data_IF_475790205186
#
_entry.id   IF_475790205186
#
_cell.length_a   1.000
_cell.length_b   1.000
_cell.length_c   1.000
_cell.angle_alpha   90.00
_cell.angle_beta   90.00
_cell.angle_gamma   90.00
#
_symmetry.space_group_name_H-M   'P 1'
#
loop_
_entity.id
_entity.type
_entity.pdbx_description
1 polymer ?
#
# COMPACT_ATOMS: atom_id res chain seq x y z
N UNK A 1 56.92 -11.45 -11.64
CA UNK A 1 55.84 -11.79 -10.38
C UNK A 1 54.60 -10.74 -9.60
N UNK A 2 54.01 -10.73 -10.53
CA UNK A 2 52.28 -10.40 -10.73
C UNK A 2 51.94 -10.86 -9.59
N UNK A 3 51.47 -10.55 -8.34
CA UNK A 3 50.64 -10.94 -7.52
C UNK A 3 49.38 -10.39 -8.27
N UNK A 4 48.53 -11.58 -8.35
CA UNK A 4 46.96 -11.05 -8.27
C UNK A 4 46.51 -10.86 -6.46
N UNK A 5 45.79 -10.12 -6.42
CA UNK A 5 44.87 -9.67 -4.97
C UNK A 5 43.54 -10.38 -5.35
N UNK A 6 43.10 -11.54 -4.77
CA UNK A 6 42.21 -12.57 -4.81
C UNK A 6 41.34 -11.73 -3.78
N UNK A 7 40.08 -10.59 -4.69
CA UNK A 7 39.39 -10.02 -3.71
C UNK A 7 38.36 -11.22 -3.07
N UNK A 8 38.13 -11.57 -1.70
CA UNK A 8 37.19 -12.23 -1.06
C UNK A 8 35.91 -12.20 -1.78
N UNK A 9 34.86 -12.68 -1.70
CA UNK A 9 33.39 -12.48 -2.58
C UNK A 9 32.94 -11.87 -0.95
N UNK A 10 32.42 -10.20 -1.44
CA UNK A 10 31.03 -10.29 -0.28
C UNK A 10 30.26 -10.93 0.01
N UNK A 11 30.35 -11.44 1.10
CA UNK A 11 29.20 -12.27 1.57
C UNK A 11 27.90 -11.73 1.66
N UNK A 12 26.87 -11.91 0.45
CA UNK A 12 25.59 -11.44 0.73
C UNK A 12 24.88 -11.71 1.92
N UNK A 13 24.05 -10.93 2.66
CA UNK A 13 23.54 -11.45 3.85
C UNK A 13 22.28 -11.16 3.73
N UNK A 14 21.50 -12.31 4.06
CA UNK A 14 19.66 -12.22 3.61
C UNK A 14 19.29 -12.07 4.77
N UNK A 15 18.64 -11.20 5.30
CA UNK A 15 17.86 -10.19 5.96
C UNK A 15 15.96 -10.94 6.22
N UNK A 16 15.71 -11.88 7.68
CA UNK A 16 14.23 -11.57 7.05
C UNK A 16 13.52 -10.48 7.74
N UNK A 17 12.76 -9.98 6.78
CA UNK A 17 12.14 -8.64 6.67
C UNK A 17 10.67 -8.47 7.67
N UNK A 18 10.10 -9.93 7.23
CA UNK A 18 8.61 -10.48 7.60
C UNK A 18 8.50 -11.62 8.08
N UNK A 19 7.74 -11.93 8.98
CA UNK A 19 7.37 -13.32 9.00
C UNK A 19 5.94 -13.68 10.01
N UNK A 20 5.55 -13.95 8.62
CA UNK A 20 3.52 -14.50 9.75
C UNK A 20 2.77 -15.03 8.98
N UNK A 21 1.42 -14.34 8.43
CA UNK A 21 1.13 -15.43 7.61
C UNK A 21 -0.16 -14.41 6.67
N UNK A 22 -0.46 -14.95 5.71
CA UNK A 22 -1.30 -14.39 4.47
C UNK A 22 -2.95 -14.79 4.48
N UNK A 23 -3.87 -14.20 5.22
CA UNK A 23 -5.28 -13.79 5.14
C UNK A 23 -5.74 -14.08 3.74
N UNK A 24 -6.68 -15.25 3.80
CA UNK A 24 -7.46 -15.47 2.67
C UNK A 24 -8.68 -14.33 2.71
N UNK A 25 -9.39 -14.45 1.36
CA UNK A 25 -10.80 -13.87 1.13
C UNK A 25 -11.52 -14.72 1.49
N UNK A 26 -12.39 -14.16 2.40
CA UNK A 26 -13.59 -14.91 3.17
C UNK A 26 -13.69 -15.84 3.50
N UNK A 27 -12.61 -16.17 4.18
CA UNK A 27 -12.01 -17.42 4.88
C UNK A 27 -11.03 -17.00 6.39
N UNK A 28 -11.97 -17.43 7.47
CA UNK A 28 -10.83 -17.14 9.01
C UNK A 28 -9.63 -18.16 8.69
N UNK A 29 -9.55 -18.80 7.72
CA UNK A 29 -7.96 -19.39 7.02
C UNK A 29 -6.94 -18.29 7.12
N UNK A 30 -5.84 -18.63 7.97
CA UNK A 30 -4.30 -17.94 7.12
C UNK A 30 -3.65 -19.22 7.26
N UNK A 31 -3.19 -18.40 6.19
CA UNK A 31 -2.08 -19.15 5.49
C UNK A 31 -0.36 -19.16 6.25
N UNK A 32 0.03 -19.67 7.15
CA UNK A 32 0.74 -19.47 8.04
C UNK A 32 2.22 -19.91 7.48
N UNK A 33 3.48 -19.64 8.08
CA UNK A 33 4.82 -20.04 7.73
C UNK A 33 5.75 -19.48 6.81
N UNK A 34 4.84 -17.87 6.17
CA UNK A 34 5.52 -17.24 5.55
C UNK A 34 6.46 -16.28 5.57
N UNK A 35 7.80 -16.04 5.52
CA UNK A 35 8.84 -14.88 5.31
C UNK A 35 8.80 -14.87 3.75
N UNK A 36 9.32 -12.99 4.35
CA UNK A 36 10.24 -12.18 3.07
C UNK A 36 11.22 -11.83 3.67
N UNK A 37 12.26 -12.35 2.73
CA UNK A 37 13.89 -11.75 2.99
C UNK A 37 14.36 -11.37 1.70
N UNK A 38 15.48 -9.97 2.43
CA UNK A 38 15.75 -9.46 1.64
C UNK A 38 17.28 -9.42 1.67
N UNK A 39 17.72 -9.36 0.37
CA UNK A 39 19.32 -9.49 0.41
C UNK A 39 20.08 -8.38 0.80
N UNK A 40 20.27 -8.16 1.11
CA UNK A 40 21.30 -7.27 1.51
C UNK A 40 22.77 -7.10 1.28
N UNK A 41 23.42 -6.30 0.04
CA UNK A 41 24.80 -5.92 0.03
C UNK A 41 25.26 -4.51 1.13
N UNK A 42 26.50 -4.39 0.92
CA UNK A 42 27.22 -3.55 1.78
C UNK A 42 26.52 -2.17 1.52
N UNK A 43 26.39 -2.12 -0.19
CA UNK A 43 25.94 -0.89 -0.34
C UNK A 43 24.35 -0.32 -0.17
N UNK A 44 23.27 -1.35 -0.31
CA UNK A 44 22.10 -1.11 0.26
C UNK A 44 21.68 -1.23 1.41
N UNK A 45 20.94 -0.12 1.65
CA UNK A 45 20.74 0.06 3.23
C UNK A 45 19.06 -0.45 3.51
N UNK A 46 18.42 -0.68 4.64
CA UNK A 46 17.19 -1.60 4.02
C UNK A 46 15.91 0.19 4.32
N UNK A 47 16.76 0.72 4.21
CA UNK A 47 15.92 2.27 4.61
C UNK A 47 15.56 2.58 3.45
N UNK A 48 16.60 2.53 2.22
CA UNK A 48 16.33 2.36 0.70
C UNK A 48 14.90 1.78 0.02
N UNK A 49 14.43 0.66 0.63
CA UNK A 49 13.64 0.24 0.47
C UNK A 49 12.31 0.40 0.64
N UNK A 50 11.50 1.03 0.26
CA UNK A 50 10.15 1.03 1.15
C UNK A 50 9.26 -0.08 1.10
N UNK A 51 9.64 -1.22 0.19
CA UNK A 51 8.82 -2.77 0.16
C UNK A 51 9.44 -3.59 1.80
N UNK A 52 10.51 -3.28 1.79
CA UNK A 52 11.21 -3.87 3.11
C UNK A 52 10.63 -3.13 4.31
N UNK A 53 10.45 -2.08 4.70
CA UNK A 53 10.83 -0.66 5.60
C UNK A 53 9.05 -1.30 5.87
N UNK A 54 7.92 -1.43 4.26
CA UNK A 54 6.63 -1.53 4.97
C UNK A 54 6.09 -3.38 5.20
N UNK A 55 7.18 -4.51 4.74
CA UNK A 55 7.25 -5.44 5.76
C UNK A 55 7.46 -5.38 7.11
N UNK A 56 8.91 -4.83 7.39
CA UNK A 56 9.39 -4.84 8.61
C UNK A 56 8.20 -4.39 10.05
N UNK A 57 7.89 -3.45 8.83
CA UNK A 57 6.55 -2.49 9.93
C UNK A 57 5.72 -3.68 10.14
N UNK A 58 5.15 -4.59 9.14
CA UNK A 58 4.13 -5.29 9.56
C UNK A 58 4.18 -6.80 9.83
N UNK A 59 5.33 -6.96 10.84
CA UNK A 59 5.49 -8.11 11.53
C UNK A 59 4.83 -8.43 12.64
N UNK A 60 4.23 -9.68 12.85
CA UNK A 60 3.03 -10.31 13.48
C UNK A 60 1.72 -9.92 12.91
N UNK A 61 1.49 -8.93 12.36
CA UNK A 61 0.45 -8.77 11.31
C UNK A 61 -0.08 -9.76 10.10
N UNK A 62 -0.98 -10.10 9.90
CA UNK A 62 -1.46 -11.11 9.13
C UNK A 62 -1.29 -10.05 7.83
N UNK A 63 -0.82 -9.95 6.50
CA UNK A 63 -1.16 -9.85 5.46
C UNK A 63 -2.38 -10.21 4.48
N UNK A 64 -2.80 -9.65 3.78
CA UNK A 64 -4.36 -10.09 3.18
C UNK A 64 -3.65 -10.30 1.77
N UNK A 65 -4.95 -11.57 1.42
CA UNK A 65 -4.81 -11.67 0.21
C UNK A 65 -5.98 -10.61 -0.42
N UNK A 66 -5.46 -10.42 -1.90
CA UNK A 66 -6.42 -9.57 -2.79
C UNK A 66 -6.84 -10.45 -3.68
N UNK A 67 -6.08 -10.74 -4.60
CA UNK A 67 -6.29 -11.69 -5.91
C UNK A 67 -5.57 -12.01 -6.31
N UNK A 68 -5.44 -13.03 -7.72
CA UNK A 68 -4.42 -13.66 -8.42
C UNK A 68 -4.74 -12.61 -9.72
N UNK A 69 -3.94 -12.06 -10.62
CA UNK A 69 -3.53 -10.79 -11.16
C UNK A 69 -2.56 -11.53 -12.42
N UNK A 70 -2.62 -11.23 -13.65
CA UNK A 70 -1.66 -11.34 -14.60
C UNK A 70 -0.77 -10.16 -14.48
N UNK A 71 0.71 -10.21 -14.38
CA UNK A 71 1.72 -9.43 -14.58
C UNK A 71 1.79 -8.78 -15.76
N UNK A 72 1.18 -8.89 -16.71
CA UNK A 72 1.31 -7.89 -18.21
C UNK A 72 0.03 -6.73 -17.57
N UNK A 73 -0.78 -6.98 -16.70
CA UNK A 73 -2.38 -5.90 -16.32
C UNK A 73 -1.45 -5.04 -15.40
N UNK A 74 -0.22 -4.88 -14.57
CA UNK A 74 0.32 -4.21 -13.46
C UNK A 74 1.57 -3.64 -14.14
N UNK A 75 1.52 -2.68 -12.96
CA UNK A 75 3.57 -1.97 -12.78
C UNK A 75 4.02 -2.54 -11.50
N UNK A 76 5.24 -3.21 -11.64
CA UNK A 76 5.57 -3.38 -10.21
C UNK A 76 6.93 -3.24 -10.59
N UNK A 77 7.83 -2.97 -9.35
CA UNK A 77 9.25 -2.84 -9.48
C UNK A 77 9.67 -4.02 -9.39
N UNK A 78 10.08 -4.83 -10.73
CA UNK A 78 10.73 -5.93 -10.43
C UNK A 78 12.24 -6.01 -10.66
N UNK A 79 12.93 -4.93 -10.53
CA UNK A 79 14.47 -4.34 -10.53
C UNK A 79 14.48 -3.40 -9.61
N UNK A 80 14.00 -3.32 -8.40
CA UNK A 80 13.94 -2.80 -7.33
C UNK A 80 15.00 -4.06 -6.79
N UNK A 81 16.58 -3.52 -6.55
CA UNK A 81 17.85 -3.70 -5.66
C UNK A 81 17.59 -3.04 -4.47
N UNK A 82 17.52 -4.12 -3.07
CA UNK A 82 17.91 -5.37 -3.13
C UNK A 82 16.01 -5.91 -3.23
N UNK A 83 16.51 -7.10 -4.20
CA UNK A 83 14.87 -7.73 -4.16
C UNK A 83 14.74 -8.62 -3.17
N UNK A 84 13.20 -8.89 -3.06
CA UNK A 84 12.58 -9.44 -1.83
C UNK A 84 12.28 -11.04 -2.19
N UNK A 85 12.96 -12.25 -1.35
CA UNK A 85 12.54 -13.24 -2.03
C UNK A 85 11.45 -13.73 -0.56
N UNK A 86 10.54 -14.38 -1.32
CA UNK A 86 9.55 -14.68 -0.49
C UNK A 86 10.09 -16.81 0.32
N UNK A 87 10.16 -17.21 1.37
CA UNK A 87 10.40 -17.92 2.43
C UNK A 87 9.33 -18.74 2.43
N UNK A 88 8.74 -19.83 2.27
CA UNK A 88 8.10 -20.87 2.86
C UNK A 88 8.25 -21.51 3.75
N UNK A 89 8.09 -21.84 4.92
CA UNK A 89 8.39 -22.90 5.57
C UNK A 89 8.37 -24.37 5.93
N UNK A 90 8.62 -25.18 5.28
CA UNK A 90 8.23 -27.12 4.91
C UNK A 90 7.30 -27.49 5.58
N UNK A 91 7.26 -27.23 6.98
CA UNK A 91 6.20 -27.34 8.09
C UNK A 91 4.89 -26.99 7.88
N UNK A 92 4.96 -25.68 7.09
CA UNK A 92 3.68 -25.11 6.71
C UNK A 92 2.70 -25.46 5.33
N UNK A 93 2.53 -26.92 5.10
CA UNK A 93 1.65 -27.63 4.65
C UNK A 93 0.60 -26.95 3.76
N UNK A 94 -0.03 -26.12 4.30
CA UNK A 94 -1.42 -25.22 3.56
C UNK A 94 -0.75 -24.57 2.76
N UNK A 95 0.20 -23.28 3.63
CA UNK A 95 1.24 -22.00 2.38
C UNK A 95 1.84 -23.10 1.41
N UNK A 96 2.18 -24.14 1.76
CA UNK A 96 2.92 -25.21 0.31
C UNK A 96 2.25 -25.40 -0.82
N UNK A 97 1.36 -26.14 -0.18
CA UNK A 97 0.18 -26.45 -1.57
C UNK A 97 -0.51 -25.34 -1.78
N UNK A 98 -0.87 -24.38 -1.30
CA UNK A 98 -1.30 -23.39 -2.01
C UNK A 98 -0.41 -22.34 -3.21
N UNK A 99 0.93 -22.19 -2.76
CA UNK A 99 1.80 -21.60 -3.42
C UNK A 99 2.03 -22.56 -4.89
N UNK A 100 1.55 -23.99 -4.39
CA UNK A 100 2.41 -24.73 -5.30
C UNK A 100 1.31 -24.88 -6.15
N UNK A 101 -0.15 -24.78 -6.18
CA UNK A 101 -0.87 -25.16 -6.99
C UNK A 101 -1.45 -23.46 -7.73
N UNK A 102 -0.79 -22.49 -7.28
CA UNK A 102 -0.54 -21.42 -8.27
C UNK A 102 0.41 -21.35 -9.05
N UNK A 103 1.36 -21.96 -8.73
CA UNK A 103 2.53 -21.50 -9.25
C UNK A 103 3.02 -22.54 -10.47
N UNK A 104 2.58 -23.96 -9.70
CA UNK A 104 3.10 -24.98 -10.31
C UNK A 104 2.31 -26.15 -11.17
N UNK A 105 1.11 -25.58 -10.82
CA UNK A 105 0.14 -26.58 -12.06
C UNK A 105 -0.05 -26.46 -13.56
N UNK A 106 0.25 -24.96 -13.57
CA UNK A 106 0.71 -24.88 -14.86
C UNK A 106 1.76 -24.46 -15.56
N UNK A 107 2.54 -24.65 -16.11
CA UNK A 107 4.18 -24.46 -16.28
C UNK A 107 4.05 -23.04 -17.06
N UNK A 108 3.42 -22.65 -17.93
CA UNK A 108 2.98 -22.02 -19.29
C UNK A 108 2.43 -20.46 -18.38
N UNK A 109 2.19 -20.67 -17.64
CA UNK A 109 1.09 -19.54 -16.49
C UNK A 109 2.43 -18.88 -15.92
N UNK A 110 3.44 -19.84 -14.79
CA UNK A 110 4.09 -19.54 -13.83
C UNK A 110 4.43 -18.06 -13.74
N UNK A 111 4.83 -17.36 -14.77
CA UNK A 111 5.67 -16.98 -15.12
C UNK A 111 4.68 -15.23 -15.84
N UNK A 112 3.70 -15.27 -15.91
CA UNK A 112 2.66 -14.70 -16.30
C UNK A 112 1.77 -14.05 -15.14
N UNK A 113 1.34 -15.11 -13.69
CA UNK A 113 0.84 -14.68 -12.93
C UNK A 113 1.33 -14.56 -11.59
N UNK A 114 0.56 -13.18 -11.02
CA UNK A 114 0.85 -13.39 -10.03
C UNK A 114 -0.40 -13.08 -8.58
N UNK A 115 0.09 -13.31 -7.17
CA UNK A 115 -0.72 -13.13 -5.78
C UNK A 115 -0.19 -11.59 -5.77
N UNK A 116 -1.89 -10.91 -5.53
CA UNK A 116 -1.58 -9.81 -5.13
C UNK A 116 -2.01 -10.21 -3.38
N UNK A 117 -0.86 -8.82 -2.58
CA UNK A 117 -1.17 -9.11 -1.71
C UNK A 117 -1.53 -7.52 -1.04
N UNK A 118 -2.58 -7.38 0.40
CA UNK A 118 -2.71 -6.00 0.54
C UNK A 118 -1.78 -5.78 2.12
N UNK A 119 -0.65 -5.16 1.88
CA UNK A 119 -0.12 -4.30 2.93
C UNK A 119 -0.29 -3.74 3.92
N UNK A 120 -1.85 -2.83 3.30
CA UNK A 120 -2.89 -1.95 4.59
C UNK A 120 -4.35 -1.74 3.71
N UNK A 121 -4.77 -0.94 3.88
CA UNK A 121 -6.13 -0.98 3.71
C UNK A 121 -6.00 0.23 2.09
N UNK A 122 -5.13 0.51 1.47
CA UNK A 122 -5.04 1.33 0.17
C UNK A 122 -4.37 0.37 -0.29
N UNK A 123 -5.16 0.55 -2.02
CA UNK A 123 -4.47 -0.18 -2.87
C UNK A 123 -3.15 0.09 -3.74
N UNK A 124 -2.91 1.02 -3.03
CA UNK A 124 -1.13 1.80 -3.31
C UNK A 124 -0.42 1.46 -2.41
N UNK A 125 -0.39 0.30 -1.72
CA UNK A 125 0.43 -0.13 -1.15
C UNK A 125 0.55 -1.86 -1.54
N UNK A 126 -0.39 -2.08 -2.58
CA UNK A 126 -0.25 -3.54 -2.91
C UNK A 126 0.96 -4.20 -2.92
N UNK A 127 1.83 -5.40 -2.80
CA UNK A 127 2.60 -6.28 -3.54
C UNK A 127 2.02 -6.97 -4.06
N UNK A 128 2.72 -7.35 -5.36
CA UNK A 128 2.87 -8.85 -5.68
C UNK A 128 3.68 -9.70 -5.43
N UNK A 129 3.51 -11.38 -5.23
CA UNK A 129 4.15 -12.58 -4.73
C UNK A 129 4.35 -13.01 -6.71
N UNK A 130 5.67 -13.14 -7.22
CA UNK A 130 5.77 -13.85 -8.50
C UNK A 130 6.63 -15.19 -8.68
N UNK A 131 6.78 -15.79 -9.15
CA UNK A 131 7.47 -16.79 -9.50
C UNK A 131 8.86 -16.36 -10.46
N UNK A 132 10.00 -16.89 -9.70
CA UNK A 132 11.51 -16.73 -10.97
C UNK A 132 11.73 -17.56 -11.34
N UNK A 133 12.50 -18.11 -12.34
CA UNK A 133 13.37 -19.33 -12.54
C UNK A 133 14.71 -18.93 -11.71
N UNK A 134 15.06 -20.75 -11.10
CA UNK A 134 16.37 -19.98 -10.73
C UNK A 134 17.00 -21.83 -10.68
N UNK A 135 17.17 -21.51 -11.97
CA UNK A 135 18.05 -22.73 -12.84
C UNK A 135 17.08 -24.51 -12.35
N UNK A 136 17.70 -25.18 -12.87
CA UNK A 136 17.32 -26.36 -12.45
C UNK A 136 16.09 -27.07 -12.53
N UNK A 137 14.96 -26.13 -12.85
CA UNK A 137 13.41 -26.16 -13.22
C UNK A 137 12.61 -25.81 -11.08
N UNK A 138 13.79 -25.27 -10.98
CA UNK A 138 13.71 -24.29 -9.20
C UNK A 138 13.10 -23.15 -9.49
N UNK A 139 11.66 -22.97 -9.05
CA UNK A 139 10.86 -21.84 -8.67
C UNK A 139 11.45 -20.84 -7.72
N UNK A 140 11.92 -19.62 -7.68
CA UNK A 140 12.28 -18.70 -6.33
C UNK A 140 10.98 -17.84 -6.65
N UNK A 141 9.88 -17.60 -5.46
CA UNK A 141 9.06 -16.86 -5.16
C UNK A 141 10.03 -15.59 -4.99
N UNK A 142 9.40 -14.46 -5.82
CA UNK A 142 10.05 -13.07 -5.36
C UNK A 142 8.69 -12.00 -5.27
N UNK A 143 8.95 -11.12 -4.32
CA UNK A 143 7.66 -10.15 -3.70
C UNK A 143 8.23 -8.75 -4.44
N UNK A 144 7.40 -8.15 -5.23
CA UNK A 144 7.38 -6.59 -5.76
C UNK A 144 6.19 -5.70 -5.33
N UNK A 145 6.69 -4.33 -4.93
CA UNK A 145 5.49 -3.44 -5.01
C UNK A 145 5.19 -3.01 -6.64
N UNK A 146 3.89 -3.00 -6.08
CA UNK A 146 2.77 -2.65 -7.39
C UNK A 146 3.11 -0.95 -7.54
N UNK A 147 3.34 -0.63 -8.85
CA UNK A 147 3.65 0.94 -9.01
C UNK A 147 2.05 1.60 -9.42
N UNK A 148 1.73 2.51 -9.86
CA UNK A 148 1.41 3.59 -10.32
C UNK A 148 2.05 2.93 -11.92
N UNK A 149 1.15 3.09 -13.10
CA UNK A 149 1.47 3.32 -14.27
C UNK A 149 2.38 4.80 -14.69
N UNK A 150 3.75 4.18 -15.03
CA UNK A 150 4.13 5.20 -15.37
C UNK A 150 3.79 6.44 -16.11
N UNK A 151 3.76 8.17 -15.56
CA UNK A 151 2.90 8.88 -15.56
C UNK A 151 3.67 9.32 -17.11
N UNK A 152 3.10 9.38 -18.33
CA UNK A 152 3.89 9.45 -19.16
C UNK A 152 4.23 11.05 -19.07
N UNK A 153 5.90 11.95 -19.13
CA UNK A 153 5.94 12.62 -19.34
C UNK A 153 5.53 13.30 -20.65
N UNK A 154 5.14 14.82 -20.73
CA UNK A 154 4.19 15.28 -21.91
C UNK A 154 6.15 15.24 -22.59
N UNK A 155 5.61 14.86 -24.39
CA UNK A 155 6.64 14.87 -24.56
C UNK A 155 7.14 16.45 -24.90
N UNK A 156 8.46 17.05 -25.11
CA UNK A 156 8.71 18.28 -25.00
C UNK A 156 8.35 19.17 -26.44
N UNK A 157 7.68 17.92 -27.60
CA UNK A 157 7.26 18.03 -29.11
C UNK A 157 5.38 18.02 -28.65
N UNK A 158 5.15 17.70 -27.95
CA UNK A 158 3.89 17.27 -27.73
C UNK A 158 3.14 18.69 -27.96
N UNK A 159 2.73 19.26 -28.80
CA UNK A 159 2.22 20.45 -28.65
C UNK A 159 0.97 20.42 -27.75
N UNK A 160 2.01 21.13 -26.35
CA UNK A 160 0.66 21.24 -25.30
C UNK A 160 -0.37 21.64 -25.30
N UNK A 161 -1.29 20.67 -24.98
CA UNK A 161 -2.61 20.55 -24.87
C UNK A 161 -2.96 22.39 -24.79
N UNK A 162 -3.76 23.02 -26.36
CA UNK A 162 -3.63 24.25 -25.89
C UNK A 162 -4.62 24.80 -24.55
N UNK A 163 -4.53 25.29 -23.81
CA UNK A 163 -5.80 25.38 -22.66
C UNK A 163 -6.76 26.09 -23.65
N UNK A 164 -7.95 25.56 -23.83
CA UNK A 164 -8.70 26.39 -24.52
C UNK A 164 -8.72 28.01 -23.76
N UNK A 165 -8.59 29.01 -24.88
CA UNK A 165 -9.14 29.74 -23.96
C UNK A 165 -9.92 30.09 -23.14
N UNK A 166 -9.31 30.46 -22.12
CA UNK A 166 -10.39 30.81 -20.86
C UNK A 166 -11.39 32.00 -21.51
N UNK A 167 -12.13 31.62 -21.61
CA UNK A 167 -13.51 32.90 -22.28
C UNK A 167 -13.42 33.35 -20.67
N UNK A 168 -13.17 34.52 -20.65
CA UNK A 168 -13.22 35.86 -19.67
C UNK A 168 -14.62 35.57 -20.09
N UNK A 169 -15.24 35.25 -18.91
CA UNK A 169 -16.66 35.57 -18.74
C UNK A 169 -16.67 37.57 -18.19
N UNK A 170 -16.61 37.96 -19.51
CA UNK A 170 -17.02 39.05 -19.77
C UNK A 170 -18.09 39.68 -19.24
N UNK A 171 -18.41 39.92 -18.19
CA UNK A 171 -19.89 40.26 -17.97
C UNK A 171 -20.03 41.72 -18.21
N UNK A 172 -20.42 41.59 -19.88
CA UNK A 172 -21.19 42.76 -20.40
C UNK A 172 -22.72 41.97 -20.55
N UNK A 173 -23.96 42.04 -20.04
CA UNK A 173 -24.77 43.38 -20.05
C UNK A 173 -24.87 43.44 -21.83
N UNK A 174 -26.51 42.47 -22.11
CA UNK A 174 -27.70 42.95 -22.96
C UNK A 174 -27.16 43.09 -24.19
N UNK A 175 -27.99 42.83 -25.28
CA UNK A 175 -28.47 43.30 -26.58
C UNK A 175 -27.61 42.29 -27.92
N UNK A 176 -28.36 41.65 -28.07
CA UNK A 176 -28.73 40.70 -29.27
C UNK A 176 -29.93 39.61 -29.41
N UNK A 177 -30.72 39.43 -30.79
CA UNK A 177 -31.91 39.02 -30.60
C UNK A 177 -32.03 37.61 -30.84
N UNK A 178 -33.58 37.58 -30.73
CA UNK A 178 -33.87 35.77 -30.28
C UNK A 178 -33.88 35.41 -32.15
N UNK A 179 -33.30 34.26 -32.32
CA UNK A 179 -33.62 33.64 -33.75
C UNK A 179 -33.56 32.49 -33.67
N UNK A 180 -34.37 31.18 -34.47
CA UNK A 180 -35.31 30.78 -34.24
C UNK A 180 -35.22 29.20 -34.31
N UNK A 181 -36.10 28.69 -33.46
CA UNK A 181 -36.37 27.04 -33.22
C UNK A 181 -36.00 26.30 -34.54
N UNK A 182 -34.71 25.23 -33.80
CA UNK A 182 -34.08 24.54 -35.22
C UNK A 182 -35.43 23.33 -34.12
N UNK A 183 -36.37 22.99 -35.02
CA UNK A 183 -37.40 21.49 -34.79
C UNK A 183 -37.18 20.22 -35.36
N UNK A 184 -36.49 19.36 -34.45
CA UNK A 184 -36.03 18.10 -35.07
C UNK A 184 -37.55 17.10 -34.74
N UNK A 185 -37.83 16.43 -35.44
CA UNK A 185 -38.62 15.28 -35.70
C UNK A 185 -38.91 14.09 -34.26
N UNK A 186 -39.77 14.54 -33.67
CA UNK A 186 -39.89 13.30 -32.76
C UNK A 186 -39.65 11.63 -33.36
N UNK A 187 -38.97 10.87 -32.46
CA UNK A 187 -39.34 9.47 -32.90
C UNK A 187 -39.94 9.17 -31.79
N UNK A 188 -41.12 7.90 -32.05
CA UNK A 188 -42.05 7.00 -31.25
C UNK A 188 -41.07 6.18 -30.06
N UNK A 189 -41.48 6.59 -29.33
CA UNK A 189 -40.94 5.57 -28.04
C UNK A 189 -42.56 4.61 -27.73
N UNK A 190 -41.89 3.28 -27.75
CA UNK A 190 -42.55 2.44 -27.69
C UNK A 190 -43.01 1.72 -26.20
N UNK A 191 -44.48 2.53 -25.53
CA UNK A 191 -44.73 1.97 -24.16
C UNK A 191 -44.69 0.25 -23.84
N UNK A 192 -43.95 -0.10 -22.79
CA UNK A 192 -43.89 -1.14 -21.87
C UNK A 192 -45.03 -0.86 -20.40
N UNK A 193 -45.63 -1.37 -20.58
CA UNK A 193 -47.02 -1.60 -19.18
C UNK A 193 -46.53 -2.10 -18.38
N UNK A 194 -46.10 -1.40 -17.45
CA UNK A 194 -45.54 -2.41 -16.04
C UNK A 194 -46.63 -1.75 -14.77
N UNK A 195 -47.74 -2.28 -14.32
CA UNK A 195 -48.71 -2.39 -13.31
C UNK A 195 -48.51 -1.70 -12.15
N UNK A 196 -48.91 -0.67 -11.15
CA UNK A 196 -48.91 -0.03 -10.00
C UNK A 196 -49.17 -1.06 -8.87
N UNK A 197 -48.30 -0.86 -7.89
CA UNK A 197 -48.43 -0.97 -6.46
C UNK A 197 -47.60 0.44 -5.77
N UNK A 198 -48.72 0.52 -4.72
CA UNK A 198 -48.65 1.66 -3.87
C UNK A 198 -47.41 1.53 -2.86
N UNK A 199 -46.71 2.67 -2.40
CA UNK A 199 -46.66 3.10 -1.35
C UNK A 199 -45.84 4.52 -1.18
N UNK A 200 -46.13 4.97 0.51
CA UNK A 200 -46.07 6.55 0.49
C UNK A 200 -45.03 7.43 -0.12
N UNK A 201 -45.00 8.98 0.48
CA UNK A 201 -43.99 9.77 0.22
C UNK A 201 -43.43 9.73 0.93
N UNK A 202 -41.35 9.77 0.71
CA UNK A 202 -40.95 10.78 1.30
C UNK A 202 -40.00 12.14 1.24
N UNK A 203 -39.65 13.14 1.44
CA UNK A 203 -39.12 14.21 1.19
C UNK A 203 -37.67 14.44 0.33
N UNK A 204 -37.67 14.45 -0.52
CA UNK A 204 -36.40 14.85 -0.94
C UNK A 204 -36.29 16.55 -0.81
N UNK A 205 -34.52 16.59 -0.84
CA UNK A 205 -33.87 17.94 -0.96
C UNK A 205 -33.19 18.38 -2.08
N UNK A 206 -33.46 19.20 -2.47
CA UNK A 206 -32.90 19.78 -3.58
C UNK A 206 -31.43 19.72 -3.92
N UNK A 207 -30.99 19.53 -4.80
CA UNK A 207 -29.17 19.57 -4.99
C UNK A 207 -29.49 20.77 -6.20
N UNK A 208 -28.30 21.69 -5.32
CA UNK A 208 -27.79 22.75 -6.37
C UNK A 208 -26.59 23.47 -5.56
N UNK A 209 -26.23 24.02 -6.27
CA UNK A 209 -24.26 24.61 -5.75
C UNK A 209 -23.18 24.06 -5.33
N UNK A 210 -22.32 23.50 -5.88
CA UNK A 210 -20.89 23.21 -5.45
C UNK A 210 -20.05 23.86 -6.88
N UNK A 211 -19.46 24.86 -6.34
CA UNK A 211 -18.50 24.97 -6.83
C UNK A 211 -17.16 26.27 -6.20
N UNK A 212 -17.51 26.48 -4.83
CA UNK A 212 -16.58 27.54 -3.94
C UNK A 212 -15.99 26.52 -2.32
N UNK A 213 -16.90 25.54 -2.55
CA UNK A 213 -16.20 24.72 -1.21
C UNK A 213 -15.17 23.47 -1.34
N UNK A 214 -14.34 23.69 -2.33
CA UNK A 214 -12.48 23.24 -2.41
C UNK A 214 -11.73 23.91 -1.73
N UNK A 215 -11.84 24.80 -1.55
CA UNK A 215 -10.70 25.53 -0.68
C UNK A 215 -10.66 25.29 0.66
N UNK A 216 -11.87 25.60 1.11
CA UNK A 216 -11.95 25.34 2.51
C UNK A 216 -11.82 23.94 3.12
N UNK A 217 -12.58 22.77 2.35
CA UNK A 217 -11.75 21.21 2.91
C UNK A 217 -10.89 21.03 2.48
N UNK A 218 -9.84 21.43 1.81
CA UNK A 218 -8.00 21.37 1.70
C UNK A 218 -7.26 22.20 3.31
N UNK A 219 -8.27 23.38 3.56
CA UNK A 219 -7.43 23.74 4.89
C UNK A 219 -7.70 22.80 6.17
N UNK A 220 -9.05 22.65 6.12
CA UNK A 220 -9.59 21.62 7.28
C UNK A 220 -9.24 20.27 7.27
N UNK A 221 -8.74 20.09 6.04
CA UNK A 221 -8.02 17.94 6.38
C UNK A 221 -6.97 18.90 6.39
N UNK A 222 -5.92 19.70 6.27
CA UNK A 222 -4.90 20.12 6.63
C UNK A 222 -4.31 19.91 8.34
N UNK A 223 -5.32 20.63 8.97
CA UNK A 223 -5.70 20.75 10.32
C UNK A 223 -5.46 19.14 11.20
N UNK A 224 -6.91 19.09 10.55
CA UNK A 224 -6.93 17.68 10.88
C UNK A 224 -5.92 16.29 11.24
N UNK A 225 -5.29 16.21 9.81
CA UNK A 225 -4.50 15.51 9.62
C UNK A 225 -2.85 15.94 10.88
N UNK A 226 -2.48 17.13 10.83
CA UNK A 226 -1.74 17.57 12.02
C UNK A 226 -1.89 17.22 13.12
N UNK A 227 -3.21 17.09 13.84
CA UNK A 227 -3.80 16.57 15.28
C UNK A 227 -3.76 15.32 15.06
N UNK A 228 -4.10 14.04 14.62
CA UNK A 228 -3.85 13.01 14.32
C UNK A 228 -2.48 12.27 14.67
N UNK A 229 -1.76 13.39 13.74
CA UNK A 229 0.15 13.35 13.94
C UNK A 229 0.62 12.89 15.73
N UNK A 230 0.28 14.14 15.78
CA UNK A 230 0.66 14.55 17.51
C UNK A 230 -0.25 13.53 19.01
N UNK A 231 -1.50 13.39 18.25
CA UNK A 231 -2.08 11.68 19.27
C UNK A 231 -1.12 10.77 18.98
N UNK A 232 -0.99 10.55 17.84
CA UNK A 232 -0.12 8.85 17.55
C UNK A 232 1.58 9.18 18.03
N UNK A 233 1.69 10.30 18.04
CA UNK A 233 3.43 10.87 18.51
C UNK A 233 3.38 10.70 20.27
N UNK A 234 2.07 10.94 20.77
CA UNK A 234 2.06 10.87 22.69
C UNK A 234 1.09 8.96 22.78
N UNK A 235 0.89 8.84 22.04
CA UNK A 235 0.40 7.35 22.40
C UNK A 235 2.16 6.42 22.40
N UNK A 236 2.55 6.82 21.35
CA UNK A 236 3.96 6.45 21.07
C UNK A 236 4.88 6.51 22.16
N UNK A 237 4.71 7.77 22.61
CA UNK A 237 5.44 8.20 23.83
C UNK A 237 5.25 7.32 25.28
N UNK A 238 3.98 7.40 25.38
CA UNK A 238 2.94 6.25 26.50
C UNK A 238 3.11 4.89 25.92
N UNK A 239 3.25 4.53 25.11
CA UNK A 239 3.59 3.05 24.78
C UNK A 239 5.10 2.54 25.27
N UNK A 240 6.24 3.29 25.22
CA UNK A 240 7.41 2.88 26.00
C UNK A 240 7.51 3.50 27.44
N UNK A 241 8.26 1.74 28.06
CA UNK A 241 7.95 1.86 29.38
C UNK A 241 9.12 2.72 29.68
N UNK A 242 9.19 3.49 30.49
CA UNK A 242 10.22 4.41 30.86
C UNK A 242 11.33 3.64 31.82
N UNK A 243 10.65 2.33 32.16
CA UNK A 243 12.01 1.73 33.33
C UNK A 243 12.60 1.00 32.31
N UNK A 244 12.17 0.75 30.85
CA UNK A 244 13.42 -0.14 30.09
C UNK A 244 14.23 1.06 29.29
N UNK A 245 13.90 2.03 28.75
CA UNK A 245 13.98 2.73 27.64
C UNK A 245 13.78 4.42 28.23
N UNK A 246 14.72 5.09 28.79
CA UNK A 246 14.65 6.22 29.70
C UNK A 246 14.85 7.01 28.15
N UNK A 247 13.78 8.40 28.35
CA UNK A 247 14.04 9.73 27.38
C UNK A 247 15.62 10.22 27.49
N UNK A 248 16.56 9.89 28.46
CA UNK A 248 18.02 10.19 28.62
C UNK A 248 18.54 9.27 27.38
N UNK A 249 18.06 7.98 27.27
CA UNK A 249 18.93 6.96 26.81
C UNK A 249 19.25 7.33 25.18
N UNK A 250 20.96 7.21 24.56
CA UNK A 250 21.07 7.64 23.45
C UNK A 250 20.52 6.81 22.44
N UNK A 251 19.63 5.42 22.15
CA UNK A 251 18.79 5.13 21.33
C UNK A 251 17.43 5.18 21.50
N UNK A 252 16.42 5.93 22.24
CA UNK A 252 15.47 6.23 22.50
C UNK A 252 14.64 7.22 21.75
N UNK A 253 15.75 7.98 20.85
CA UNK A 253 15.19 9.05 19.80
C UNK A 253 14.87 8.00 18.40
N UNK A 254 16.17 7.13 18.39
CA UNK A 254 16.11 5.90 17.27
C UNK A 254 14.58 5.14 17.25
N UNK A 255 14.83 4.82 17.96
CA UNK A 255 13.49 3.42 18.46
C UNK A 255 12.36 4.02 18.86
N UNK A 256 12.22 5.40 19.32
CA UNK A 256 10.74 5.86 19.50
C UNK A 256 10.64 6.53 17.61
N UNK A 257 11.54 6.92 16.79
CA UNK A 257 11.24 7.41 15.22
C UNK A 257 10.72 5.66 14.74
N UNK A 258 10.90 4.70 14.71
CA UNK A 258 11.06 3.64 13.97
C UNK A 258 9.46 2.87 14.62
N UNK A 259 9.09 3.04 15.88
CA UNK A 259 7.44 2.68 16.36
C UNK A 259 6.65 3.69 15.72
N UNK A 260 6.97 5.11 15.87
CA UNK A 260 6.27 5.96 15.47
C UNK A 260 5.94 5.83 13.80
N UNK A 261 7.19 5.76 13.05
CA UNK A 261 6.96 5.60 11.88
C UNK A 261 6.14 4.33 11.36
N UNK A 262 6.14 2.97 11.92
CA UNK A 262 5.20 1.71 11.73
C UNK A 262 4.02 2.45 12.60
N UNK A 263 3.74 2.53 13.25
CA UNK A 263 2.35 3.08 13.52
C UNK A 263 1.66 4.10 12.46
N UNK A 264 2.26 5.01 12.38
CA UNK A 264 2.04 5.98 11.15
C UNK A 264 1.94 5.04 9.80
N UNK A 265 2.41 3.98 9.28
CA UNK A 265 2.13 3.66 8.58
C UNK A 265 1.23 2.59 8.34
N UNK A 266 0.85 2.05 9.59
CA UNK A 266 0.20 1.01 9.67
C UNK A 266 -1.68 2.04 9.38
N UNK A 267 -1.51 2.70 10.21
CA UNK A 267 -2.77 3.94 10.46
C UNK A 267 -3.28 4.63 9.11
N UNK A 268 -2.24 4.21 8.15
CA UNK A 268 -2.40 5.74 7.02
C UNK A 268 -3.45 5.88 6.55
N UNK A 269 -4.58 5.13 6.49
CA UNK A 269 -5.66 4.96 5.40
C UNK A 269 -6.60 6.07 6.30
N UNK A 270 -6.53 5.75 7.67
CA UNK A 270 -7.35 6.00 8.85
C UNK A 270 -6.81 7.75 8.65
N UNK A 271 -5.53 7.83 8.65
CA UNK A 271 -5.11 9.17 8.56
C UNK A 271 -5.82 10.48 7.90
N UNK A 272 -6.42 9.58 6.90
CA UNK A 272 -7.06 10.52 5.69
C UNK A 272 -8.61 10.49 6.01
N UNK A 273 -9.19 10.00 6.35
CA UNK A 273 -10.87 9.30 6.06
C UNK A 273 -11.46 9.51 7.56
N UNK A 274 -10.92 9.37 8.61
CA UNK A 274 -11.37 9.03 10.08
C UNK A 274 -10.49 9.62 11.38
N UNK A 275 -11.26 9.93 12.11
CA UNK A 275 -10.36 10.09 13.48
C UNK A 275 -9.70 8.81 14.05
N UNK A 276 -8.58 8.78 14.22
CA UNK A 276 -7.84 7.52 14.62
C UNK A 276 -8.53 7.43 16.04
N UNK A 277 -8.82 5.74 15.76
CA UNK A 277 -9.10 5.24 17.27
C UNK A 277 -7.63 4.37 17.73
N UNK A 278 -7.73 5.49 19.13
CA UNK A 278 -6.26 5.80 19.69
C UNK A 278 -6.40 4.22 20.75
N UNK A 279 -7.62 3.34 20.76
CA UNK A 279 -7.08 2.12 21.44
C UNK A 279 -6.17 1.09 20.06
N UNK A 280 -6.43 1.33 19.07
CA UNK A 280 -6.12 0.32 17.67
C UNK A 280 -4.72 0.66 17.58
N UNK A 281 -4.30 1.93 17.75
CA UNK A 281 -2.79 2.75 17.80
C UNK A 281 -2.38 2.54 19.11
N UNK A 282 -2.56 2.71 19.83
CA UNK A 282 -2.29 2.04 20.94
C UNK A 282 -1.47 0.63 20.85
N UNK A 283 -2.03 -0.25 20.56
CA UNK A 283 -1.98 -1.69 20.36
C UNK A 283 -1.13 -1.95 19.17
N UNK A 284 -1.37 -1.31 18.44
CA UNK A 284 0.25 -1.11 17.78
C UNK A 284 1.63 -0.56 17.72
N UNK A 285 1.09 0.31 18.44
CA UNK A 285 2.25 1.22 19.35
C UNK A 285 2.88 -0.35 20.88
N UNK A 286 2.02 -0.81 21.22
CA UNK A 286 2.75 -1.92 22.17
C UNK A 286 3.09 -2.98 21.12
N UNK A 287 2.69 -3.64 20.00
CA UNK A 287 3.41 -4.46 19.43
C UNK A 287 4.88 -4.39 18.94
N UNK A 288 4.45 -2.89 18.34
CA UNK A 288 6.38 -2.08 17.85
C UNK A 288 7.51 -2.10 19.08
N UNK A 289 6.90 -1.40 19.96
CA UNK A 289 7.88 -1.81 21.52
C UNK A 289 8.30 -3.28 21.91
N UNK A 290 7.31 -3.66 21.81
CA UNK A 290 7.53 -5.67 22.10
C UNK A 290 9.01 -5.70 21.05
N UNK A 291 8.22 -5.79 19.72
CA UNK A 291 9.81 -5.92 18.83
C UNK A 291 10.96 -5.23 19.10
N UNK A 292 11.26 -3.91 19.10
CA UNK A 292 12.65 -3.43 19.59
C UNK A 292 12.80 -3.15 21.15
N UNK A 293 12.32 -2.99 21.65
CA UNK A 293 12.03 -2.87 23.29
C UNK A 293 12.84 -4.13 24.18
N UNK A 294 12.02 -5.42 23.82
CA UNK A 294 11.66 -6.73 24.21
C UNK A 294 12.08 -7.90 23.50
N UNK A 295 13.52 -8.35 23.26
CA UNK A 295 13.85 -9.37 22.11
C UNK A 295 13.40 -9.91 22.28
N UNK A 296 12.32 -10.61 21.70
CA UNK A 296 11.38 -11.99 21.07
C UNK A 296 11.24 -13.28 22.30
N UNK A 297 12.47 -13.16 22.81
CA UNK A 297 12.96 -14.63 23.38
C UNK A 297 12.83 -14.56 25.15
N UNK A 298 12.77 -13.25 25.59
CA UNK A 298 13.15 -12.37 26.88
C UNK A 298 14.48 -12.43 27.02
N UNK A 299 15.54 -12.67 25.90
CA UNK A 299 16.81 -12.28 25.82
C UNK A 299 16.55 -10.71 25.87
N UNK A 300 17.43 -10.21 26.29
CA UNK A 300 17.91 -8.78 26.09
C UNK A 300 18.05 -8.41 24.47
N UNK A 301 17.68 -8.07 23.73
CA UNK A 301 17.45 -7.54 22.16
C UNK A 301 18.95 -7.48 22.09
N UNK A 302 19.29 -7.05 20.72
CA UNK A 302 20.48 -6.73 20.27
C UNK A 302 20.54 -5.36 20.37
N UNK A 303 20.75 -4.59 22.09
CA UNK A 303 21.31 -3.28 21.99
C UNK A 303 22.88 -3.15 23.00
#
# INVERSE_FOLDING_TARGET
TSSSTMSSPTRASSRPVYRGSLALPDSHVTLDGIAFSVMLTAQTTLLQNPLALALESLRGIAIRFVAVIKLADIYYDAKAAPGIALDIHPQAVLSTVYFQNIFCLRPEQTYSIGVQVALGDTDATNLVIYASSVGNNALRLLAARITPPPVALPRPDDPTPRKPPLLLHAKGRDLFPPNPQFKVPAVPAKTLKRKPSQVEPEVGPTIERKNKDVRVSVLVSSLSVYNIRQTIKGIVVRSIPTHLLPKSHPDYKEVFNWIYRGVCFAVRADIKLKPVNEENASRLARVHVGMYVQGADGRKGPI
#
